data_IF_685455893104
#
_entry.id   IF_685455893104
#
_cell.length_a   1.000
_cell.length_b   1.000
_cell.length_c   1.000
_cell.angle_alpha   90.00
_cell.angle_beta   90.00
_cell.angle_gamma   90.00
#
_symmetry.space_group_name_H-M   'P 1'
#
loop_
_entity.id
_entity.type
_entity.pdbx_description
1 polymer ?
#
# COMPACT_ATOMS: atom_id res chain seq x y z
N UNK A 1 -7.27 43.47 -14.58
CA UNK A 1 -6.46 42.49 -14.76
C UNK A 1 -5.17 42.52 -14.98
N UNK A 2 -4.29 41.87 -14.49
CA UNK A 2 -2.65 42.29 -14.55
C UNK A 2 -2.26 41.68 -16.11
N UNK A 3 -1.92 42.43 -16.83
CA UNK A 3 -1.25 42.06 -17.70
C UNK A 3 -0.06 40.61 -17.90
N UNK A 4 -0.32 39.87 -18.96
CA UNK A 4 0.52 38.41 -18.92
C UNK A 4 2.20 38.90 -18.54
N UNK A 5 2.58 40.08 -19.69
CA UNK A 5 3.60 40.34 -20.00
C UNK A 5 4.05 40.76 -18.66
N UNK A 6 3.54 41.60 -17.36
CA UNK A 6 3.81 42.22 -16.04
C UNK A 6 4.19 41.13 -15.34
N UNK A 7 3.16 40.12 -15.17
CA UNK A 7 3.91 38.89 -14.27
C UNK A 7 5.42 37.75 -14.89
N UNK A 8 5.37 38.32 -16.46
CA UNK A 8 6.57 37.80 -16.82
C UNK A 8 8.22 38.74 -16.11
N UNK A 9 7.42 39.34 -15.87
CA UNK A 9 8.79 40.95 -16.09
C UNK A 9 9.31 40.91 -14.73
N UNK A 10 8.34 40.60 -14.21
CA UNK A 10 8.30 40.15 -12.17
C UNK A 10 8.69 38.67 -12.21
N UNK A 11 9.32 37.58 -12.97
CA UNK A 11 9.24 36.56 -13.01
C UNK A 11 8.58 35.59 -11.59
N UNK A 12 7.09 35.75 -11.85
CA UNK A 12 6.31 35.47 -10.94
C UNK A 12 6.05 33.82 -10.80
N UNK A 13 6.48 33.37 -11.59
CA UNK A 13 6.55 31.78 -12.15
C UNK A 13 7.71 31.35 -11.37
N UNK A 14 9.07 31.82 -11.46
CA UNK A 14 9.99 31.16 -10.74
C UNK A 14 9.57 31.47 -9.15
N UNK A 15 9.31 33.10 -8.67
CA UNK A 15 8.98 33.03 -7.47
C UNK A 15 7.83 31.54 -6.98
N UNK A 16 6.85 31.53 -7.18
CA UNK A 16 6.10 30.34 -6.86
C UNK A 16 6.33 28.69 -6.87
N UNK A 17 7.65 28.98 -8.42
CA UNK A 17 8.38 27.80 -8.39
C UNK A 17 9.19 27.50 -7.43
N UNK A 18 9.90 28.83 -6.47
CA UNK A 18 10.94 28.66 -5.46
C UNK A 18 9.82 29.02 -3.80
N UNK A 19 8.46 28.99 -3.72
CA UNK A 19 7.88 28.88 -3.05
C UNK A 19 6.98 27.49 -2.81
N UNK A 20 6.76 26.82 -3.73
CA UNK A 20 6.61 25.67 -3.90
C UNK A 20 7.53 24.55 -3.19
N UNK A 21 9.30 24.88 -3.30
CA UNK A 21 10.30 23.98 -2.64
C UNK A 21 9.95 24.27 -0.77
N UNK A 22 8.96 24.77 -0.30
CA UNK A 22 8.74 25.19 0.98
C UNK A 22 6.99 24.08 1.31
N UNK A 23 6.74 23.57 0.45
CA UNK A 23 5.44 22.86 1.22
C UNK A 23 5.62 21.58 0.98
N UNK A 24 4.99 21.16 1.96
CA UNK A 24 4.83 19.89 2.77
C UNK A 24 4.40 18.73 1.91
N UNK A 25 3.47 19.13 1.27
CA UNK A 25 2.95 17.85 0.47
C UNK A 25 2.92 18.08 -1.05
N UNK A 26 2.57 16.93 -1.88
CA UNK A 26 3.18 17.36 -3.34
C UNK A 26 1.56 18.50 -3.80
N UNK A 27 0.55 18.17 -2.86
CA UNK A 27 -0.40 18.95 -3.57
C UNK A 27 -0.80 20.45 -2.91
N UNK A 28 0.02 20.55 -1.93
CA UNK A 28 0.87 21.81 -2.00
C UNK A 28 1.84 22.88 -2.80
N UNK A 29 2.67 21.95 -3.12
CA UNK A 29 3.08 22.22 -4.00
C UNK A 29 2.89 22.53 -5.35
N UNK A 30 2.03 21.73 -5.90
CA UNK A 30 1.61 22.14 -7.11
C UNK A 30 0.59 22.90 -6.63
N UNK A 31 -0.18 23.39 -5.96
CA UNK A 31 -0.87 24.72 -5.60
C UNK A 31 -0.25 25.92 -5.72
N UNK A 32 0.94 25.90 -4.33
CA UNK A 32 1.93 27.08 -4.40
C UNK A 32 2.80 27.40 -6.12
N UNK A 33 2.80 26.08 -7.01
CA UNK A 33 3.57 26.62 -8.31
C UNK A 33 2.85 27.24 -9.36
N UNK A 34 1.10 27.05 -9.06
CA UNK A 34 -0.07 27.85 -10.33
C UNK A 34 -0.61 28.58 -9.71
N UNK A 35 0.12 29.35 -8.05
CA UNK A 35 -1.00 30.11 -8.05
C UNK A 35 -0.53 31.44 -8.69
N UNK A 36 -1.99 32.15 -8.48
CA UNK A 36 -2.30 33.74 -9.24
C UNK A 36 -2.61 34.25 -8.66
N UNK A 37 -2.10 35.37 -8.41
CA UNK A 37 -2.48 36.82 -8.00
C UNK A 37 -3.92 36.77 -7.91
N UNK A 38 -4.55 37.23 -6.64
CA UNK A 38 -6.11 37.17 -6.76
C UNK A 38 -6.66 38.60 -7.65
N UNK A 39 -7.54 38.45 -8.05
CA UNK A 39 -8.73 39.21 -8.84
C UNK A 39 -9.03 40.49 -8.14
N UNK A 40 -9.01 40.06 -7.03
CA UNK A 40 -9.71 41.27 -6.32
C UNK A 40 -9.54 41.79 -4.59
N UNK A 41 -9.04 42.70 -4.07
CA UNK A 41 -8.96 42.93 -2.75
C UNK A 41 -9.80 42.24 -1.64
N UNK A 42 -10.81 41.82 -1.48
CA UNK A 42 -11.38 41.03 -1.27
C UNK A 42 -10.72 39.79 -0.48
N UNK A 43 -10.81 39.37 -2.25
CA UNK A 43 -9.81 37.74 -1.94
C UNK A 43 -8.26 37.86 -1.44
N UNK A 44 -8.00 38.64 -1.72
CA UNK A 44 -6.28 39.13 -1.12
C UNK A 44 -6.44 38.99 0.33
N UNK A 45 -7.45 39.95 1.16
CA UNK A 45 -7.37 39.82 2.77
C UNK A 45 -8.12 38.60 3.12
N UNK A 46 -8.65 37.92 2.51
CA UNK A 46 -9.34 36.97 2.88
C UNK A 46 -7.83 35.49 2.80
N UNK A 47 -7.31 35.29 1.47
CA UNK A 47 -5.97 34.48 1.94
C UNK A 47 -5.27 35.63 2.74
N UNK A 48 -4.88 36.66 3.04
CA UNK A 48 -4.07 37.23 3.86
C UNK A 48 -4.48 36.63 5.02
N UNK A 49 -5.53 36.72 5.45
CA UNK A 49 -6.39 35.88 7.00
C UNK A 49 -5.83 34.68 7.69
N UNK A 50 -6.22 34.06 6.57
CA UNK A 50 -5.53 32.74 6.15
C UNK A 50 -3.85 32.90 6.51
N UNK A 51 -3.32 33.38 5.68
CA UNK A 51 -2.27 33.00 6.04
C UNK A 51 -1.18 33.61 7.31
N UNK A 52 -2.35 35.12 7.88
CA UNK A 52 -1.61 35.08 9.31
C UNK A 52 -2.13 33.86 10.21
N UNK A 53 -3.35 33.56 10.41
CA UNK A 53 -4.09 32.36 11.43
C UNK A 53 -2.54 31.12 11.60
N UNK A 54 -2.32 30.32 10.28
CA UNK A 54 -1.26 29.55 9.65
C UNK A 54 -0.12 29.88 10.19
N UNK A 55 0.50 31.27 10.11
CA UNK A 55 1.48 31.30 10.46
C UNK A 55 1.54 31.83 12.33
N UNK A 56 0.81 32.19 13.25
CA UNK A 56 0.81 32.37 14.48
C UNK A 56 0.22 30.72 14.99
N UNK A 57 -0.17 30.19 14.16
CA UNK A 57 -0.50 28.25 14.72
C UNK A 57 1.12 27.91 14.60
N UNK A 58 1.31 27.95 13.39
CA UNK A 58 2.99 27.41 13.34
C UNK A 58 3.86 28.16 14.31
N UNK A 59 4.18 29.16 14.52
CA UNK A 59 5.40 29.69 15.11
C UNK A 59 4.87 29.79 17.38
N UNK A 60 3.92 29.20 17.04
CA UNK A 60 2.80 28.97 18.76
C UNK A 60 3.69 27.48 18.88
N UNK A 61 3.67 26.61 17.96
CA UNK A 61 4.00 24.86 18.25
C UNK A 61 5.79 24.85 18.19
N UNK A 62 6.10 24.29 18.82
CA UNK A 62 7.75 23.36 19.01
C UNK A 62 7.84 22.90 17.82
N UNK A 63 7.12 21.80 16.86
CA UNK A 63 7.54 21.32 15.70
C UNK A 63 6.64 21.72 14.62
N UNK A 64 6.13 22.53 14.64
CA UNK A 64 5.52 22.98 13.68
C UNK A 64 4.06 22.31 13.52
N UNK A 65 3.26 23.32 12.18
CA UNK A 65 2.05 22.01 12.44
C UNK A 65 2.78 20.79 10.62
N UNK A 66 2.18 19.72 11.01
CA UNK A 66 2.83 18.92 10.44
C UNK A 66 1.31 17.97 9.48
N UNK A 67 1.81 17.76 8.29
CA UNK A 67 0.87 17.17 7.10
C UNK A 67 1.48 15.39 6.88
N UNK A 68 1.74 15.01 7.95
CA UNK A 68 2.17 13.45 7.93
C UNK A 68 0.90 12.47 7.49
N UNK A 69 1.74 11.55 6.08
CA UNK A 69 0.56 10.64 5.73
C UNK A 69 -0.31 11.53 4.83
N UNK A 70 -0.68 12.70 4.66
CA UNK A 70 -1.64 13.40 3.31
C UNK A 70 -0.51 13.07 2.20
N UNK A 71 -1.02 12.02 1.45
CA UNK A 71 -0.64 11.84 -0.24
C UNK A 71 -1.32 12.14 -1.24
N UNK A 72 -0.98 12.23 -2.57
CA UNK A 72 -1.76 12.59 -3.32
C UNK A 72 -2.54 11.39 -4.25
N UNK A 73 -3.79 11.42 -3.85
CA UNK A 73 -4.25 10.01 -3.75
C UNK A 73 -5.28 10.41 -5.26
N UNK A 74 -5.42 11.85 -5.92
CA UNK A 74 -5.89 12.03 -7.25
C UNK A 74 -6.59 10.90 -8.14
N UNK A 75 -5.38 10.52 -8.78
CA UNK A 75 -5.32 9.11 -9.64
C UNK A 75 -5.93 8.07 -9.27
N UNK A 76 -6.59 7.64 -8.02
CA UNK A 76 -6.75 6.60 -7.35
C UNK A 76 -8.17 6.50 -6.87
N UNK A 77 -8.19 7.91 -6.70
CA UNK A 77 -10.07 8.44 -6.78
C UNK A 77 -10.78 8.60 -8.10
N UNK A 78 -9.85 9.10 -8.93
CA UNK A 78 -10.61 9.12 -10.33
C UNK A 78 -10.53 7.56 -11.67
N UNK A 79 -9.81 6.81 -10.65
CA UNK A 79 -9.95 5.23 -11.31
C UNK A 79 -11.21 4.77 -10.63
N UNK A 80 -11.38 5.00 -9.02
CA UNK A 80 -12.40 4.51 -8.45
C UNK A 80 -13.78 4.79 -8.56
N UNK A 81 -13.67 5.73 -9.21
CA UNK A 81 -15.20 6.94 -9.78
C UNK A 81 -15.14 5.99 -10.90
N UNK A 82 -14.50 6.27 -11.95
CA UNK A 82 -14.83 5.06 -13.17
C UNK A 82 -14.82 3.27 -12.86
N UNK A 83 -15.14 3.00 -11.58
CA UNK A 83 -15.34 1.51 -11.11
C UNK A 83 -14.11 0.64 -11.37
N UNK A 84 -13.10 1.34 -11.22
CA UNK A 84 -11.43 0.59 -11.52
C UNK A 84 -11.23 -0.11 -10.45
N UNK A 85 -10.70 -1.12 -10.44
CA UNK A 85 -10.04 -1.55 -9.52
C UNK A 85 -8.69 -0.74 -8.89
N UNK A 86 -8.71 -0.97 -7.44
CA UNK A 86 -7.42 -0.32 -7.05
C UNK A 86 -6.63 -1.16 -6.64
N UNK A 87 -5.62 -1.04 -6.58
CA UNK A 87 -4.48 -2.10 -5.68
C UNK A 87 -4.22 -2.25 -3.91
N UNK A 88 -3.78 -2.64 -3.30
CA UNK A 88 -4.41 -2.72 -2.18
C UNK A 88 -3.06 -1.09 -1.18
N UNK A 89 -1.98 -0.64 -2.18
CA UNK A 89 -0.69 0.19 -1.76
C UNK A 89 -1.92 1.36 -2.17
N UNK A 90 -2.36 1.62 -2.91
CA UNK A 90 -3.60 2.63 -3.42
C UNK A 90 -5.09 2.65 -1.72
N UNK A 91 -4.93 1.32 -1.43
CA UNK A 91 -6.57 1.83 -0.66
C UNK A 91 -5.78 2.35 0.17
N UNK A 92 -4.10 1.98 0.71
CA UNK A 92 -3.62 2.35 2.21
C UNK A 92 -3.02 3.76 2.35
N UNK A 93 -2.71 4.42 0.73
CA UNK A 93 -2.50 5.84 1.11
C UNK A 93 -3.75 6.39 1.26
N UNK A 94 -4.77 6.10 0.56
CA UNK A 94 -6.70 6.62 0.65
C UNK A 94 -6.17 6.60 2.01
N UNK A 95 -6.29 5.36 2.69
CA UNK A 95 -6.64 5.34 4.05
C UNK A 95 -5.65 6.06 5.70
N UNK A 96 -4.35 6.74 5.03
CA UNK A 96 -3.50 7.05 5.33
C UNK A 96 -3.69 8.72 5.24
N UNK A 97 -3.86 8.99 3.86
CA UNK A 97 -4.51 10.62 3.97
C UNK A 97 -5.88 10.95 4.69
N UNK A 98 -6.55 10.32 4.45
CA UNK A 98 -7.96 10.41 5.62
C UNK A 98 -7.67 10.51 6.69
N UNK A 99 -6.82 9.57 7.50
CA UNK A 99 -6.29 9.70 8.78
C UNK A 99 -5.54 10.65 8.94
N UNK A 100 -4.39 11.86 8.21
CA UNK A 100 -3.82 12.91 8.16
C UNK A 100 -4.74 13.86 8.39
N UNK A 101 -5.84 14.09 7.33
CA UNK A 101 -6.64 15.24 7.12
C UNK A 101 -7.49 15.22 8.79
N UNK A 102 -7.99 13.81 9.10
CA UNK A 102 -9.07 13.75 10.46
C UNK A 102 -7.80 14.73 11.45
N UNK A 103 -6.61 14.11 11.81
CA UNK A 103 -5.74 14.52 12.40
C UNK A 103 -5.19 15.89 12.74
N UNK A 104 -5.19 16.60 11.36
CA UNK A 104 -5.25 17.52 10.65
C UNK A 104 -6.00 18.91 11.24
N UNK A 105 -7.07 18.21 11.05
CA UNK A 105 -8.92 18.91 10.99
C UNK A 105 -8.98 18.97 12.80
N UNK A 106 -9.20 18.07 13.40
CA UNK A 106 -9.01 17.77 14.99
C UNK A 106 -8.15 19.08 15.66
N UNK A 107 -6.93 18.91 15.52
CA UNK A 107 -5.74 19.77 15.85
C UNK A 107 -6.15 21.20 15.36
N UNK A 108 -6.53 21.63 14.49
CA UNK A 108 -7.25 23.05 14.03
C UNK A 108 -8.00 23.42 14.82
N UNK A 109 -9.24 22.47 15.05
CA UNK A 109 -10.22 23.03 15.94
C UNK A 109 -10.22 22.80 17.07
N UNK A 110 -8.99 21.75 17.80
CA UNK A 110 -8.66 22.42 18.84
C UNK A 110 -8.32 23.76 20.28
N UNK A 111 -7.59 24.72 18.68
CA UNK A 111 -6.95 25.75 19.19
C UNK A 111 -7.79 27.06 19.46
N UNK A 112 -7.38 27.76 19.83
CA UNK A 112 -7.89 29.01 20.09
C UNK A 112 -7.32 29.62 19.16
N UNK A 113 -8.37 31.25 19.29
CA UNK A 113 -7.77 32.22 18.38
C UNK A 113 -7.22 32.10 16.23
N UNK A 114 -7.93 30.83 16.09
CA UNK A 114 -7.90 30.72 14.38
C UNK A 114 -9.01 30.08 13.64
N UNK A 115 -10.00 31.32 14.16
CA UNK A 115 -11.60 30.55 13.27
C UNK A 115 -11.15 31.04 12.15
N UNK A 116 -10.68 31.69 11.49
CA UNK A 116 -10.14 31.33 9.75
C UNK A 116 -10.20 30.14 9.35
N UNK A 117 -9.20 29.33 9.92
CA UNK A 117 -8.36 28.36 9.51
C UNK A 117 -9.67 27.26 9.81
N UNK A 118 -10.20 26.99 11.25
CA UNK A 118 -11.81 26.55 11.40
C UNK A 118 -12.41 26.44 9.75
N UNK A 119 -12.83 27.15 10.01
CA UNK A 119 -13.95 27.60 8.49
C UNK A 119 -13.29 26.93 7.56
N UNK A 120 -12.11 27.16 7.31
CA UNK A 120 -11.38 26.37 6.07
C UNK A 120 -11.59 25.09 6.13
N UNK A 121 -11.00 24.09 7.34
CA UNK A 121 -11.02 22.98 7.52
C UNK A 121 -12.52 22.39 7.62
N UNK A 122 -13.62 23.13 7.92
CA UNK A 122 -14.62 23.04 8.11
C UNK A 122 -15.35 22.10 7.57
N UNK A 123 -15.38 22.19 5.96
CA UNK A 123 -15.94 21.09 4.69
C UNK A 123 -14.92 19.86 4.29
N UNK A 124 -14.46 19.91 5.00
CA UNK A 124 -12.97 18.68 5.35
C UNK A 124 -13.76 17.43 6.28
N UNK A 125 -14.33 16.48 5.12
CA UNK A 125 -15.63 15.39 5.72
C UNK A 125 -14.34 14.09 6.40
N UNK A 126 -14.34 13.77 7.68
CA UNK A 126 -13.35 12.31 7.62
C UNK A 126 -14.36 11.13 7.43
N UNK A 127 -13.92 10.04 7.38
CA UNK A 127 -14.48 9.02 6.77
C UNK A 127 -13.54 7.77 7.90
N UNK A 128 -13.79 8.20 9.06
CA UNK A 128 -13.10 6.86 10.22
C UNK A 128 -13.48 5.49 9.70
N UNK A 129 -14.77 4.70 8.94
CA UNK A 129 -15.67 3.77 8.72
C UNK A 129 -14.95 3.20 7.52
N UNK A 130 -14.14 4.24 6.68
CA UNK A 130 -13.53 4.06 5.50
C UNK A 130 -12.05 3.57 6.10
N UNK A 131 -11.64 4.33 6.68
CA UNK A 131 -9.71 3.99 7.09
C UNK A 131 -10.11 2.57 7.76
N UNK A 132 -10.98 2.35 8.69
CA UNK A 132 -11.02 1.25 9.74
C UNK A 132 -11.17 -0.31 8.56
N UNK A 133 -11.97 0.15 7.55
CA UNK A 133 -12.73 -1.09 6.57
C UNK A 133 -11.39 -1.33 5.70
N UNK A 134 -10.58 -0.22 5.16
CA UNK A 134 -9.37 -0.67 4.52
C UNK A 134 -8.22 -1.14 5.32
N UNK A 135 -8.18 -0.87 6.68
CA UNK A 135 -6.98 -1.45 7.28
C UNK A 135 -7.62 -3.16 7.72
N UNK A 136 -8.68 -2.78 7.71
CA UNK A 136 -9.43 -4.63 8.23
C UNK A 136 -8.92 -5.54 7.08
N UNK A 137 -9.20 -5.36 5.56
CA UNK A 137 -9.44 -5.86 4.88
C UNK A 137 -7.95 -5.65 4.27
N UNK A 138 -6.96 -5.02 3.90
CA UNK A 138 -5.57 -5.03 3.84
C UNK A 138 -4.29 -4.73 4.82
N UNK A 139 -3.28 -5.91 4.75
CA UNK A 139 -2.59 -5.35 5.64
C UNK A 139 -1.15 -3.94 4.98
N UNK A 140 -0.74 -4.19 6.11
CA UNK A 140 0.56 -3.47 6.20
C UNK A 140 1.30 -3.56 4.64
N UNK A 141 1.33 -4.78 4.12
CA UNK A 141 1.97 -5.07 2.80
C UNK A 141 1.20 -4.43 1.29
N UNK A 142 0.18 -4.17 1.84
CA UNK A 142 -1.07 -3.78 0.69
C UNK A 142 -1.63 -5.12 0.46
N UNK A 143 -1.16 -6.43 0.99
CA UNK A 143 -1.97 -7.70 0.41
C UNK A 143 -3.16 -7.80 1.41
N UNK A 144 -4.64 -8.46 0.67
CA UNK A 144 -5.40 -8.97 1.48
C UNK A 144 -5.66 -9.79 2.45
N UNK A 145 -6.00 -9.37 3.64
CA UNK A 145 -5.34 -9.82 5.10
C UNK A 145 -6.32 -10.67 5.21
N UNK A 146 -6.23 -12.31 5.83
CA UNK A 146 -6.72 -12.95 6.39
C UNK A 146 -8.19 -12.70 6.74
N UNK A 147 -8.15 -11.89 7.87
CA UNK A 147 -9.41 -10.82 8.53
C UNK A 147 -10.37 -10.25 7.68
N UNK A 148 -9.78 -10.33 6.45
CA UNK A 148 -10.86 -9.45 5.36
C UNK A 148 -12.17 -10.57 5.38
N UNK A 149 -12.03 -11.43 5.42
CA UNK A 149 -13.72 -12.48 5.15
C UNK A 149 -13.19 -13.74 5.54
N UNK A 150 -14.10 -14.43 6.98
CA UNK A 150 -13.70 -15.82 7.56
C UNK A 150 -13.97 -16.85 6.24
N UNK A 151 -14.63 -16.78 5.49
CA UNK A 151 -13.89 -17.48 4.26
C UNK A 151 -12.51 -17.58 4.09
N UNK A 152 -12.33 -16.41 3.66
CA UNK A 152 -10.91 -16.20 2.96
C UNK A 152 -9.83 -16.91 4.03
N UNK A 153 -10.05 -16.57 5.52
CA UNK A 153 -9.49 -16.83 6.45
C UNK A 153 -10.00 -18.96 6.60
N UNK A 154 -11.01 -19.47 6.42
CA UNK A 154 -11.07 -20.67 6.70
C UNK A 154 -10.57 -21.56 5.13
N UNK A 155 -10.46 -20.80 3.90
CA UNK A 155 -9.52 -21.22 2.99
C UNK A 155 -8.35 -21.14 3.16
N UNK A 156 -7.62 -20.15 3.59
CA UNK A 156 -5.88 -20.36 3.62
C UNK A 156 -5.62 -21.05 4.96
N UNK A 157 -6.53 -21.34 5.72
CA UNK A 157 -6.49 -22.42 6.77
C UNK A 157 -6.47 -23.88 6.75
N UNK A 158 -7.44 -24.55 5.26
CA UNK A 158 -7.39 -25.57 5.07
C UNK A 158 -6.45 -25.41 4.00
N UNK A 159 -5.97 -24.87 3.07
CA UNK A 159 -4.62 -24.76 2.20
C UNK A 159 -3.27 -24.85 2.90
N UNK A 160 -3.26 -24.43 4.13
CA UNK A 160 -2.12 -24.50 5.35
C UNK A 160 -1.89 -25.99 5.61
N UNK A 161 -3.13 -26.38 6.67
CA UNK A 161 -3.30 -27.67 7.23
C UNK A 161 -3.11 -29.18 5.84
N UNK A 162 -3.52 -28.60 4.61
CA UNK A 162 -3.49 -29.81 3.59
C UNK A 162 -1.48 -29.72 3.45
N UNK A 163 -0.84 -28.23 3.01
CA UNK A 163 0.60 -28.15 2.80
C UNK A 163 0.78 -28.83 3.93
N UNK A 164 1.20 -29.06 5.38
CA UNK A 164 1.62 -29.42 6.45
C UNK A 164 1.40 -31.00 6.77
N UNK A 165 0.24 -31.02 6.10
CA UNK A 165 0.05 -32.88 5.85
C UNK A 165 0.80 -33.46 4.47
N UNK A 166 0.80 -32.92 3.67
CA UNK A 166 1.88 -33.05 2.61
C UNK A 166 3.02 -32.89 3.18
N UNK A 167 3.86 -32.12 3.67
CA UNK A 167 5.14 -32.23 4.24
C UNK A 167 5.29 -33.25 5.14
N UNK A 168 4.20 -33.84 6.34
CA UNK A 168 4.84 -34.64 6.96
C UNK A 168 4.71 -36.27 6.31
N UNK A 169 3.99 -36.21 4.86
CA UNK A 169 3.92 -37.22 4.91
C UNK A 169 5.57 -37.15 4.14
N UNK A 170 5.60 -36.40 3.13
CA UNK A 170 7.33 -36.34 2.50
C UNK A 170 8.29 -36.53 3.66
N UNK A 171 8.16 -36.17 4.57
CA UNK A 171 9.66 -35.95 5.34
C UNK A 171 8.98 -37.33 5.82
N UNK A 172 8.50 -38.45 6.26
CA UNK A 172 8.37 -39.32 6.67
C UNK A 172 8.98 -40.47 5.67
N UNK A 173 8.53 -39.70 4.10
CA UNK A 173 9.42 -40.70 2.97
C UNK A 173 10.97 -40.83 2.79
N UNK A 174 10.91 -39.07 3.11
CA UNK A 174 12.56 -39.18 2.96
C UNK A 174 13.20 -39.50 3.93
N UNK A 175 12.63 -39.55 5.53
CA UNK A 175 13.34 -40.47 6.42
C UNK A 175 13.58 -41.88 6.73
N UNK A 176 12.79 -42.65 5.97
CA UNK A 176 12.45 -44.11 5.63
C UNK A 176 13.31 -44.69 3.98
N UNK A 177 13.53 -43.60 3.56
CA UNK A 177 13.65 -44.09 1.85
C UNK A 177 15.29 -42.59 1.57
N UNK A 178 15.58 -42.28 2.41
CA UNK A 178 16.94 -41.33 1.77
C UNK A 178 17.89 -41.84 1.10
N UNK A 179 18.36 -43.17 1.12
CA UNK A 179 19.21 -43.67 0.26
C UNK A 179 18.96 -43.84 -1.21
N UNK A 180 17.47 -43.72 -1.59
CA UNK A 180 17.22 -43.62 -2.57
C UNK A 180 17.01 -42.22 -3.17
N UNK A 181 16.93 -40.68 -2.27
CA UNK A 181 16.85 -39.66 -2.92
C UNK A 181 18.80 -39.17 -3.48
N UNK A 182 18.30 -38.32 -4.16
CA UNK A 182 20.25 -37.57 -4.41
C UNK A 182 19.91 -36.50 -3.73
N UNK A 183 18.99 -36.06 -3.17
CA UNK A 183 19.24 -34.96 -1.96
C UNK A 183 17.84 -35.35 -0.74
N UNK A 184 18.27 -35.24 0.10
CA UNK A 184 16.67 -35.34 1.37
C UNK A 184 16.23 -33.77 1.38
N UNK A 185 15.85 -33.60 0.29
CA UNK A 185 14.72 -32.09 0.27
C UNK A 185 13.61 -32.49 -0.48
N UNK A 186 12.72 -31.57 0.33
CA UNK A 186 11.52 -31.52 -0.24
C UNK A 186 11.37 -30.53 -1.28
N UNK A 187 11.34 -30.68 -2.75
CA UNK A 187 11.63 -29.38 -3.69
C UNK A 187 10.09 -29.06 -4.42
N UNK A 188 9.61 -28.20 -4.82
CA UNK A 188 8.50 -28.16 -6.17
C UNK A 188 9.14 -27.62 -7.01
N UNK A 189 7.98 -28.57 -8.36
CA UNK A 189 8.10 -28.35 -9.72
C UNK A 189 6.73 -27.93 -9.98
N UNK A 190 6.74 -26.76 -10.86
CA UNK A 190 5.54 -26.62 -11.15
C UNK A 190 4.81 -25.98 -9.42
N UNK A 191 3.27 -26.87 -9.66
CA UNK A 191 2.29 -26.64 -8.41
C UNK A 191 2.64 -27.74 -7.37
N UNK A 192 3.76 -28.50 -7.86
CA UNK A 192 3.49 -29.76 -7.28
C UNK A 192 5.02 -30.18 -6.69
N UNK A 193 4.98 -30.44 -5.15
CA UNK A 193 5.86 -31.33 -4.36
C UNK A 193 6.55 -32.40 -4.86
N UNK A 194 7.79 -32.83 -4.85
CA UNK A 194 8.38 -33.67 -5.01
C UNK A 194 10.09 -34.39 -4.53
N UNK A 195 10.19 -35.05 -4.50
CA UNK A 195 11.26 -35.48 -3.83
C UNK A 195 12.40 -35.92 -5.67
N UNK A 196 13.84 -35.62 -5.32
CA UNK A 196 14.71 -36.00 -6.33
C UNK A 196 15.02 -37.33 -6.04
N UNK A 197 14.80 -38.06 -7.00
CA UNK A 197 15.01 -39.51 -6.57
C UNK A 197 16.23 -39.87 -7.98
N UNK A 198 17.02 -40.77 -7.41
CA UNK A 198 17.94 -41.12 -8.35
C UNK A 198 17.53 -41.99 -8.91
N UNK A 199 17.79 -41.97 -10.37
CA UNK A 199 17.24 -42.41 -11.36
C UNK A 199 17.28 -44.24 -11.71
N UNK A 200 18.70 -44.74 -11.18
CA UNK A 200 18.29 -46.16 -10.65
C UNK A 200 17.58 -47.00 -9.64
N UNK A 201 17.30 -45.69 -8.85
CA UNK A 201 16.30 -46.28 -7.85
C UNK A 201 14.87 -45.89 -7.50
N UNK A 202 14.04 -45.40 -9.11
CA UNK A 202 13.22 -44.71 -9.46
C UNK A 202 12.35 -45.51 -8.93
N UNK A 203 11.89 -46.98 -8.63
CA UNK A 203 10.65 -47.49 -7.77
C UNK A 203 10.59 -47.85 -6.88
N UNK A 204 11.98 -47.33 -6.02
CA UNK A 204 11.83 -47.61 -4.30
C UNK A 204 11.03 -46.31 -3.74
N UNK A 205 10.75 -45.22 -4.56
CA UNK A 205 9.40 -44.05 -4.08
C UNK A 205 8.09 -44.52 -5.07
N UNK A 206 7.17 -45.30 -5.59
CA UNK A 206 6.23 -45.29 -6.26
C UNK A 206 5.40 -43.71 -6.48
N UNK A 207 5.54 -43.08 -7.46
CA UNK A 207 4.91 -42.11 -7.86
C UNK A 207 4.65 -41.51 -8.96
N UNK A 208 4.66 -40.34 -9.33
CA UNK A 208 4.52 -39.92 -10.90
C UNK A 208 5.69 -38.75 -10.82
N UNK A 209 6.37 -39.36 -12.67
CA UNK A 209 7.69 -38.48 -12.55
C UNK A 209 6.92 -36.97 -13.22
N UNK A 210 7.41 -36.21 -12.37
CA UNK A 210 7.24 -34.25 -13.12
C UNK A 210 7.91 -33.61 -14.15
N UNK A 211 9.54 -34.19 -13.64
CA UNK A 211 10.49 -33.80 -14.15
C UNK A 211 11.60 -34.51 -14.08
N UNK A 212 12.89 -34.36 -14.80
CA UNK A 212 13.82 -35.20 -15.14
C UNK A 212 15.52 -34.01 -14.67
N UNK A 213 16.20 -34.27 -14.33
CA UNK A 213 17.89 -33.50 -14.76
C UNK A 213 18.46 -33.27 -16.04
N UNK A 214 18.92 -32.65 -16.59
CA UNK A 214 19.54 -32.26 -17.47
C UNK A 214 20.44 -33.68 -18.22
N UNK A 215 21.23 -34.26 -16.82
CA UNK A 215 22.50 -35.17 -17.03
C UNK A 215 21.33 -36.68 -16.94
N UNK A 216 19.84 -36.95 -16.79
CA UNK A 216 18.97 -38.02 -16.72
C UNK A 216 18.85 -38.62 -15.07
N UNK A 217 19.93 -38.06 -14.14
CA UNK A 217 20.55 -38.81 -13.31
C UNK A 217 19.74 -38.81 -12.11
N UNK A 218 18.88 -37.64 -12.22
CA UNK A 218 17.71 -37.67 -11.03
C UNK A 218 16.42 -37.10 -11.80
N UNK A 219 15.34 -38.27 -10.90
CA UNK A 219 14.33 -38.01 -11.40
C UNK A 219 12.98 -37.23 -10.26
N UNK A 220 12.20 -36.00 -10.70
CA UNK A 220 11.75 -35.91 -9.96
C UNK A 220 10.13 -35.86 -9.65
N UNK A 221 10.14 -36.70 -8.67
CA UNK A 221 8.72 -37.89 -8.72
C UNK A 221 7.84 -37.31 -7.38
N UNK A 222 6.54 -37.19 -7.77
CA UNK A 222 5.77 -36.70 -6.55
C UNK A 222 4.67 -38.21 -6.35
N UNK A 223 5.57 -38.59 -5.05
CA UNK A 223 4.66 -40.16 -4.40
C UNK A 223 3.37 -39.92 -4.61
N UNK A 224 2.88 -41.54 -4.55
CA UNK A 224 1.77 -42.16 -4.73
C UNK A 224 0.73 -41.23 -3.36
N UNK A 225 1.40 -41.42 -2.01
CA UNK A 225 0.79 -40.88 -1.19
C UNK A 225 0.31 -39.34 -1.34
N UNK A 226 0.55 -38.38 -1.91
CA UNK A 226 0.22 -37.09 -1.99
C UNK A 226 -0.55 -36.63 -3.36
N UNK A 227 -0.38 -37.35 -4.32
CA UNK A 227 -1.15 -37.17 -5.06
C UNK A 227 -2.72 -37.08 -5.44
N UNK A 228 -3.39 -37.31 -4.41
CA UNK A 228 -4.85 -36.94 -4.15
C UNK A 228 -4.59 -35.81 -3.02
N UNK A 229 -4.00 -35.53 -2.61
CA UNK A 229 -3.98 -34.18 -1.56
C UNK A 229 -3.33 -32.86 -2.70
N UNK A 230 -2.74 -32.95 -3.75
CA UNK A 230 -2.31 -32.36 -4.24
C UNK A 230 -3.45 -31.60 -5.48
#
# INVERSE_FOLDING_TARGET
MIQSETLELLEWSRLCQHLATFAATKLGAFAARYLHPPATQRESLDLLAQTKEAYQLETSLDTGLTFDGIQDIGESLDRAELQGILSGEELLAIATTLAGVRRLRRFIEDQEDVEILKELVADSRTYPELEQEIHRCIDDRGDVADRATPKLAGIRTQMKSLRDRIYEILQGIVQRKGGALQQQLITQRGDRFVLPVKAPQKDAIPGIVHDTSSTGATLYVEPKAIVGLG
#
